data_IF_917421118380
#
_entry.id   IF_917421118380
#
_cell.length_a   1.000
_cell.length_b   1.000
_cell.length_c   1.000
_cell.angle_alpha   90.00
_cell.angle_beta   90.00
_cell.angle_gamma   90.00
#
_symmetry.space_group_name_H-M   'P 1'
#
loop_
_entity.id
_entity.type
_entity.pdbx_description
1 polymer ?
#
# COMPACT_ATOMS: atom_id res chain seq x y z
N UNK A 1 8.86 3.22 18.01
CA UNK A 1 7.47 3.32 17.26
C UNK A 1 7.75 3.77 16.27
N UNK A 2 6.67 3.38 15.52
CA UNK A 2 6.69 3.09 13.77
C UNK A 2 5.65 3.79 13.35
N UNK A 3 5.54 5.28 13.54
CA UNK A 3 4.47 6.26 13.47
C UNK A 3 4.77 7.21 12.05
N UNK A 4 6.31 6.67 11.87
CA UNK A 4 6.99 7.20 10.88
C UNK A 4 6.74 6.55 9.32
N UNK A 5 5.96 4.93 9.28
CA UNK A 5 5.81 4.17 8.51
C UNK A 5 4.95 3.52 8.80
N UNK A 6 4.19 3.92 7.49
CA UNK A 6 2.30 3.73 7.38
C UNK A 6 2.45 2.45 6.35
N UNK A 7 1.68 1.36 6.73
CA UNK A 7 1.54 -0.24 6.05
C UNK A 7 0.43 0.52 4.98
N UNK A 8 0.64 -0.09 3.70
CA UNK A 8 -0.36 -0.12 2.54
C UNK A 8 -1.09 -1.30 2.71
N UNK A 9 -2.23 -1.63 3.06
CA UNK A 9 -3.09 -2.69 2.89
C UNK A 9 -4.36 -3.26 2.48
N UNK A 10 -4.38 -3.92 1.60
CA UNK A 10 -6.24 -4.13 1.25
C UNK A 10 -7.02 -4.25 1.76
N UNK A 11 -7.55 -2.51 1.94
CA UNK A 11 -9.01 -2.74 2.50
C UNK A 11 -10.10 -3.73 2.56
N UNK A 12 -11.02 -3.83 3.04
CA UNK A 12 -12.09 -4.90 2.63
C UNK A 12 -13.24 -3.65 2.73
N UNK A 13 -13.75 -3.44 1.60
CA UNK A 13 -14.41 -2.57 1.08
C UNK A 13 -15.85 -3.28 0.88
N UNK A 14 -16.18 -4.72 0.69
CA UNK A 14 -17.60 -5.36 1.04
C UNK A 14 -17.40 -6.46 1.84
N UNK A 15 -18.71 -6.69 2.22
CA UNK A 15 -18.42 -7.73 3.21
C UNK A 15 -18.11 -9.65 2.70
N UNK A 16 -18.55 -9.63 1.05
CA UNK A 16 -17.75 -10.92 0.50
C UNK A 16 -16.26 -10.74 -0.11
N UNK A 17 -16.00 -9.41 0.00
CA UNK A 17 -14.51 -9.15 -1.01
C UNK A 17 -13.47 -10.16 0.19
N UNK A 18 -12.81 -11.15 -0.72
CA UNK A 18 -11.54 -11.41 -0.07
C UNK A 18 -9.95 -11.24 -0.80
N UNK A 19 -10.52 -10.68 -1.66
CA UNK A 19 -9.11 -10.07 -2.49
C UNK A 19 -9.36 -8.94 -3.80
N UNK A 20 -8.48 -8.58 -4.22
CA UNK A 20 -8.54 -7.58 -4.91
C UNK A 20 -7.15 -7.31 -6.50
N UNK A 21 -7.06 -7.06 -7.36
CA UNK A 21 -6.14 -6.67 -8.02
C UNK A 21 -5.49 -5.61 -7.75
N UNK A 22 -4.31 -5.41 -8.13
CA UNK A 22 -3.88 -4.03 -8.77
C UNK A 22 -4.03 -3.86 -9.94
N UNK A 23 -4.94 -2.79 -10.06
CA UNK A 23 -5.13 -2.54 -11.73
C UNK A 23 -3.37 -1.13 -11.93
N UNK A 24 -3.93 -0.27 -11.24
CA UNK A 24 -2.62 0.91 -12.08
C UNK A 24 -2.18 1.76 -10.84
N UNK A 25 -1.22 1.61 -10.93
CA UNK A 25 -0.40 2.68 -10.04
C UNK A 25 -0.34 3.94 -10.56
N UNK A 26 -0.52 5.31 -9.90
CA UNK A 26 -0.71 6.31 -10.18
C UNK A 26 0.57 6.86 -9.34
N UNK A 27 1.03 6.48 -8.74
CA UNK A 27 2.79 7.05 -8.25
C UNK A 27 3.57 6.27 -8.35
N UNK A 28 5.00 6.52 -8.63
CA UNK A 28 6.26 5.77 -8.39
C UNK A 28 6.89 5.86 -6.93
N UNK A 29 7.95 4.78 -6.65
CA UNK A 29 8.49 4.70 -5.73
C UNK A 29 9.78 6.02 -5.80
N UNK A 30 9.39 6.65 -4.60
CA UNK A 30 10.51 7.90 -4.36
C UNK A 30 9.60 9.08 -4.59
N UNK A 31 8.01 8.86 -5.06
CA UNK A 31 7.25 9.98 -4.95
C UNK A 31 6.54 10.43 -3.87
N UNK A 32 6.32 11.74 -3.50
CA UNK A 32 5.78 12.37 -2.63
C UNK A 32 4.14 12.13 -2.30
N UNK A 33 3.21 11.88 -1.83
CA UNK A 33 2.43 11.90 -1.63
C UNK A 33 1.57 12.75 -0.38
N UNK A 34 0.61 12.81 -0.39
CA UNK A 34 -0.22 13.44 0.15
C UNK A 34 -1.66 12.97 0.88
N UNK A 35 -2.05 13.04 2.13
CA UNK A 35 -2.83 11.85 2.58
C UNK A 35 -4.34 12.17 2.06
N UNK A 36 -4.77 11.17 1.42
CA UNK A 36 -6.32 11.21 0.73
C UNK A 36 -5.59 11.24 -1.17
N UNK A 37 -4.77 11.36 -1.47
CA UNK A 37 -4.56 11.27 -2.97
C UNK A 37 -4.41 10.05 -2.96
N UNK A 38 -5.19 9.84 -4.28
CA UNK A 38 -5.42 7.75 -5.20
C UNK A 38 -4.06 7.88 -5.61
N UNK A 39 -3.62 7.18 -5.50
CA UNK A 39 -2.09 6.47 -4.96
C UNK A 39 -2.25 5.03 -5.73
N UNK A 40 -3.38 4.58 -6.27
CA UNK A 40 -3.48 2.88 -6.78
C UNK A 40 -4.69 2.70 -7.26
N UNK A 41 -5.25 2.46 -7.74
CA UNK A 41 -6.90 1.77 -8.21
C UNK A 41 -6.98 0.15 -8.09
N UNK A 42 -7.38 -0.43 -7.13
CA UNK A 42 -8.20 -1.39 -6.75
C UNK A 42 -8.89 -1.75 -7.96
N UNK A 43 -9.12 -3.23 -8.65
CA UNK A 43 -10.02 -3.93 -8.89
C UNK A 43 -10.36 -5.07 -8.30
N UNK A 44 -11.84 -5.45 -8.44
CA UNK A 44 -12.66 -6.14 -7.20
C UNK A 44 -13.57 -6.82 -8.27
N UNK A 45 -14.16 -8.00 -7.85
CA UNK A 45 -15.06 -8.60 -9.28
C UNK A 45 -16.21 -7.91 -9.20
N UNK A 46 -16.86 -6.97 -8.48
CA UNK A 46 -17.79 -5.71 -8.69
C UNK A 46 -17.17 -4.68 -8.91
N UNK A 47 -16.73 -3.91 -8.09
CA UNK A 47 -16.23 -2.45 -8.68
C UNK A 47 -14.41 -2.20 -8.52
N UNK A 48 -13.71 -1.30 -9.08
CA UNK A 48 -12.75 -0.60 -9.36
C UNK A 48 -12.63 0.53 -8.52
N UNK A 49 -12.00 0.88 -7.41
CA UNK A 49 -11.76 1.84 -7.09
C UNK A 49 -10.68 2.17 -6.65
N UNK A 50 -10.51 3.75 -6.56
CA UNK A 50 -9.07 3.95 -6.20
C UNK A 50 -8.87 4.22 -4.56
N UNK A 51 -7.47 3.51 -4.06
CA UNK A 51 -7.10 3.57 -2.96
C UNK A 51 -6.36 5.12 -2.56
N UNK A 52 -6.70 5.67 -1.47
CA UNK A 52 -6.17 6.82 -1.08
C UNK A 52 -5.14 6.63 -0.15
N UNK A 53 -4.22 7.66 -0.05
CA UNK A 53 -3.00 7.71 0.80
C UNK A 53 -3.50 7.65 1.73
N UNK A 54 -3.78 6.99 3.31
CA UNK A 54 -3.93 6.87 4.41
C UNK A 54 -2.96 7.77 5.17
N UNK A 55 -2.16 8.55 4.49
CA UNK A 55 -0.99 9.50 5.16
C UNK A 55 0.00 9.85 4.12
N UNK A 56 0.36 10.95 4.48
CA UNK A 56 1.43 12.08 3.74
C UNK A 56 2.73 11.30 3.86
N UNK A 57 3.62 11.45 2.96
CA UNK A 57 5.02 11.25 3.23
C UNK A 57 5.61 10.64 1.95
N UNK A 58 6.47 9.71 1.61
CA UNK A 58 7.29 9.19 0.45
C UNK A 58 6.35 8.01 0.54
N UNK A 59 6.11 7.46 -1.02
CA UNK A 59 5.84 5.64 -1.09
C UNK A 59 7.16 5.80 -1.36
N UNK A 60 7.47 4.69 -0.61
CA UNK A 60 9.15 4.29 -0.35
C UNK A 60 9.33 2.17 -1.04
N UNK A 61 8.15 1.91 -0.99
CA UNK A 61 7.90 0.19 -1.74
C UNK A 61 6.47 0.17 -2.23
N UNK A 62 6.45 -0.42 -3.57
CA UNK A 62 5.66 -0.95 -4.31
C UNK A 62 6.03 -2.49 -3.93
N UNK A 63 4.82 -3.17 -3.80
CA UNK A 63 5.37 -4.41 -2.95
C UNK A 63 4.44 -5.40 -4.02
N UNK A 64 3.34 -5.13 -4.62
CA UNK A 64 2.43 -5.31 -5.59
C UNK A 64 2.68 -5.14 -6.99
N UNK A 65 2.55 -5.67 -7.84
CA UNK A 65 2.68 -4.78 -9.47
C UNK A 65 1.09 -5.03 -9.64
N UNK A 66 1.30 -3.79 -11.30
CA UNK A 66 0.07 -4.23 -11.92
C UNK A 66 -0.45 -5.36 -12.45
N UNK A 67 -1.68 -5.66 -12.76
CA UNK A 67 -1.49 -7.24 -12.30
C UNK A 67 -1.87 -8.25 -11.27
N UNK A 68 -0.86 -7.92 -10.08
CA UNK A 68 -1.20 -8.94 -9.03
C UNK A 68 -2.42 -9.15 -8.24
N UNK A 69 -2.56 -10.06 -8.01
CA UNK A 69 -3.81 -10.42 -6.95
C UNK A 69 -3.78 -10.09 -5.55
N UNK A 70 -4.13 -9.84 -4.93
CA UNK A 70 -3.52 -9.72 -3.26
C UNK A 70 -5.26 -9.81 -2.28
N UNK A 71 -4.68 -10.63 -1.67
CA UNK A 71 -5.57 -10.37 -0.51
C UNK A 71 -6.07 -9.63 0.43
N UNK A 72 -6.98 -9.32 0.74
CA UNK A 72 -7.64 -8.90 2.14
C UNK A 72 -6.47 -8.64 2.85
N UNK A 73 -5.93 -7.38 3.49
CA UNK A 73 -5.23 -7.50 4.60
C UNK A 73 -3.62 -7.21 4.12
N UNK A 74 -3.60 -7.61 2.74
CA UNK A 74 -1.98 -8.14 2.41
C UNK A 74 -1.34 -6.97 2.28
N UNK A 75 0.07 -6.87 2.41
CA UNK A 75 0.80 -5.47 2.59
C UNK A 75 1.33 -5.35 1.20
N UNK A 76 0.64 -4.05 0.43
CA UNK A 76 1.22 -4.01 -1.03
C UNK A 76 1.98 -2.84 -1.15
N UNK A 77 2.20 -1.43 0.04
CA UNK A 77 3.09 -1.14 -0.23
C UNK A 77 3.51 -0.27 1.18
N UNK A 78 4.31 0.76 0.73
CA UNK A 78 4.89 1.06 2.71
C UNK A 78 5.29 2.95 1.84
N UNK A 79 4.33 3.86 2.61
CA UNK A 79 4.39 5.07 2.66
C UNK A 79 5.25 5.73 3.90
N UNK A 80 6.32 6.39 4.09
CA UNK A 80 7.35 6.87 4.97
C UNK A 80 7.71 8.27 4.73
N UNK A 81 8.44 8.64 6.08
CA UNK A 81 9.35 9.77 5.64
C UNK A 81 10.09 9.66 4.86
N UNK A 82 10.95 10.77 4.23
CA UNK A 82 12.02 10.53 3.42
C UNK A 82 13.29 10.04 4.04
N UNK A 83 13.76 10.54 5.10
CA UNK A 83 14.92 10.11 6.45
C UNK A 83 14.47 8.61 6.97
N UNK A 84 13.62 7.86 6.70
CA UNK A 84 13.64 6.48 7.28
C UNK A 84 14.44 6.04 6.37
N UNK A 85 15.05 5.10 7.03
CA UNK A 85 16.45 4.30 6.57
C UNK A 85 15.63 2.94 5.77
N UNK A 86 16.40 2.83 4.12
CA UNK A 86 15.72 1.41 3.94
C UNK A 86 15.66 0.20 4.63
N UNK A 87 16.99 0.17 5.80
CA UNK A 87 16.89 -0.99 6.76
C UNK A 87 15.90 -1.15 7.70
N UNK A 88 15.43 -0.05 7.90
CA UNK A 88 14.40 -0.04 8.94
C UNK A 88 12.87 -0.50 8.04
N UNK A 89 12.85 0.43 6.90
CA UNK A 89 11.69 -0.60 5.86
C UNK A 89 11.64 -1.81 5.87
N UNK A 90 12.68 -2.46 5.41
CA UNK A 90 12.74 -3.82 5.12
C UNK A 90 12.84 -4.40 6.33
N UNK A 91 13.12 -4.21 7.89
CA UNK A 91 12.62 -5.14 8.74
C UNK A 91 11.13 -4.93 8.81
N UNK A 92 10.45 -3.38 9.26
CA UNK A 92 8.97 -3.86 9.35
C UNK A 92 8.59 -4.35 8.65
N UNK A 93 9.07 -4.71 6.86
CA UNK A 93 8.14 -5.15 5.69
C UNK A 93 8.25 -6.85 6.52
N UNK A 94 9.98 -7.18 7.11
CA UNK A 94 9.81 -8.59 7.35
C UNK A 94 8.76 -8.97 8.78
N UNK A 95 8.63 -7.50 9.44
CA UNK A 95 8.31 -8.07 10.45
C UNK A 95 6.85 -8.21 10.71
N UNK A 96 6.36 -7.40 9.54
CA UNK A 96 4.45 -7.15 9.15
C UNK A 96 4.50 -8.61 8.86
N UNK A 97 4.93 -9.28 8.24
CA UNK A 97 4.14 -10.63 7.73
C UNK A 97 4.88 -12.19 8.72
N UNK A 98 5.44 -11.68 9.90
CA UNK A 98 5.96 -12.71 11.04
C UNK A 98 4.46 -13.13 11.33
N UNK A 99 4.53 -14.51 11.70
CA UNK A 99 3.47 -15.45 12.50
C UNK A 99 3.49 -14.66 13.69
#
# INVERSE_FOLDING_TARGET
MTDRITALTLPKWGLSMQDGCISTWHVEEGAQVTRGDEIVDIETEKINNAFEAPASGVLRRRLAKEGDEIDVGALFGIIAEADVSDDEIDRFIAEFDAP
#
